data_IF_970266400249
#
_entry.id   IF_970266400249
#
_cell.length_a   1.000
_cell.length_b   1.000
_cell.length_c   1.000
_cell.angle_alpha   90.00
_cell.angle_beta   90.00
_cell.angle_gamma   90.00
#
_symmetry.space_group_name_H-M   'P 1'
#
loop_
_entity.id
_entity.type
_entity.pdbx_description
1 polymer ?
#
# COMPACT_ATOMS: atom_id res chain seq x y z
N UNK A 1 8.74 1.04 -19.10
CA UNK A 1 7.57 0.27 -19.30
C UNK A 1 7.90 -1.56 -18.73
N UNK A 2 9.29 -2.09 -18.76
CA UNK A 2 9.30 -3.17 -18.67
C UNK A 2 10.24 -3.34 -17.08
N UNK A 3 10.78 -1.97 -16.73
CA UNK A 3 11.73 -1.94 -15.22
C UNK A 3 10.31 -1.90 -14.34
N UNK A 4 9.13 -1.03 -14.89
CA UNK A 4 8.51 -0.84 -13.65
C UNK A 4 7.18 -2.21 -13.43
N UNK A 5 7.37 -2.99 -14.40
CA UNK A 5 6.43 -4.34 -14.41
C UNK A 5 7.58 -5.23 -13.13
N UNK A 6 8.51 -5.10 -13.38
CA UNK A 6 9.28 -6.10 -12.52
C UNK A 6 9.75 -6.01 -11.63
N UNK A 7 9.61 -4.44 -10.88
CA UNK A 7 9.94 -3.92 -9.95
C UNK A 7 8.22 -4.33 -8.98
N UNK A 8 7.34 -3.69 -9.70
CA UNK A 8 6.07 -4.07 -9.14
C UNK A 8 5.57 -5.73 -8.74
N UNK A 9 5.78 -6.09 -9.54
CA UNK A 9 6.09 -8.17 -9.08
C UNK A 9 6.69 -8.39 -7.77
N UNK A 10 8.39 -7.88 -7.70
CA UNK A 10 8.79 -7.95 -6.39
C UNK A 10 8.21 -7.35 -5.17
N UNK A 11 7.98 -5.91 -5.65
CA UNK A 11 6.67 -5.45 -4.00
C UNK A 11 5.60 -6.19 -3.83
N UNK A 12 4.81 -6.45 -4.83
CA UNK A 12 3.78 -7.30 -4.41
C UNK A 12 4.14 -8.93 -3.73
N UNK A 13 5.07 -9.89 -4.47
CA UNK A 13 5.20 -10.67 -3.32
C UNK A 13 6.33 -10.34 -2.11
N UNK A 14 6.71 -9.47 -1.78
CA UNK A 14 7.05 -9.15 -0.69
C UNK A 14 5.90 -8.90 0.47
N UNK A 15 5.10 -8.05 0.39
CA UNK A 15 3.80 -7.81 0.90
C UNK A 15 2.92 -9.15 1.32
N UNK A 16 2.95 -10.17 0.12
CA UNK A 16 1.92 -11.30 0.51
C UNK A 16 3.15 -12.28 1.16
N UNK A 17 4.76 -12.44 1.50
CA UNK A 17 5.58 -12.76 2.69
C UNK A 17 4.89 -12.44 3.95
N UNK A 18 4.96 -11.15 3.92
CA UNK A 18 4.52 -10.31 4.92
C UNK A 18 3.08 -11.04 5.94
N UNK A 19 1.98 -10.56 5.31
CA UNK A 19 0.56 -11.36 5.40
C UNK A 19 0.66 -12.46 5.45
N UNK A 20 1.71 -13.19 4.99
CA UNK A 20 1.36 -15.21 5.08
C UNK A 20 2.35 -15.15 6.50
N UNK A 21 3.54 -14.59 7.00
CA UNK A 21 4.08 -14.95 8.21
C UNK A 21 3.03 -14.38 9.52
N UNK A 22 2.62 -13.29 9.12
CA UNK A 22 1.07 -13.17 10.09
C UNK A 22 0.03 -12.57 9.74
N UNK A 23 -1.33 -13.20 9.48
CA UNK A 23 -2.08 -13.12 9.25
C UNK A 23 -3.14 -12.35 9.54
N UNK A 24 -2.88 -11.78 11.24
CA UNK A 24 -3.22 -11.36 11.74
C UNK A 24 -3.24 -9.52 11.71
N UNK A 25 -2.24 -9.53 10.83
CA UNK A 25 -1.35 -8.10 10.60
C UNK A 25 -2.61 -6.67 10.58
N UNK A 26 -2.58 -6.29 11.34
CA UNK A 26 -3.25 -4.69 11.07
C UNK A 26 -2.94 -3.89 10.16
N UNK A 27 -3.69 -3.29 9.33
CA UNK A 27 -3.56 -2.91 8.16
C UNK A 27 -2.23 -1.64 8.70
N UNK A 28 -2.62 -1.22 9.61
CA UNK A 28 -1.78 0.23 10.39
C UNK A 28 -0.74 -0.19 10.45
N UNK A 29 -0.06 -1.37 10.50
CA UNK A 29 1.03 -1.80 10.79
C UNK A 29 1.92 -2.52 9.76
N UNK A 30 1.36 -2.82 8.91
CA UNK A 30 1.69 -3.14 7.12
C UNK A 30 1.79 -1.55 6.31
N UNK A 31 0.79 -0.73 6.68
CA UNK A 31 1.38 0.45 6.55
C UNK A 31 2.56 1.17 6.58
N UNK A 32 3.00 0.73 8.31
CA UNK A 32 4.52 1.54 8.71
C UNK A 32 5.42 0.60 8.17
N UNK A 33 5.08 -0.78 8.34
CA UNK A 33 6.43 -1.19 7.23
C UNK A 33 6.44 -1.24 6.11
N UNK A 34 5.42 -1.00 5.18
CA UNK A 34 5.59 0.03 3.63
C UNK A 34 6.28 1.52 3.77
N UNK A 35 5.87 2.47 4.84
CA UNK A 35 6.46 3.48 4.68
C UNK A 35 8.11 3.73 4.25
N UNK A 36 9.31 2.97 4.86
CA UNK A 36 10.46 3.21 4.51
C UNK A 36 10.50 3.11 3.33
N UNK A 37 9.89 1.49 2.79
CA UNK A 37 10.14 1.36 1.19
C UNK A 37 9.76 2.75 0.71
N UNK A 38 8.76 3.13 0.68
CA UNK A 38 8.05 4.14 -0.08
C UNK A 38 8.92 5.88 0.06
N UNK A 39 9.50 5.79 1.25
CA UNK A 39 10.07 6.71 1.41
C UNK A 39 11.96 7.22 0.81
N UNK A 40 12.56 5.89 0.60
CA UNK A 40 13.62 5.46 0.42
C UNK A 40 13.98 5.15 -0.76
N UNK A 41 12.05 5.40 -1.88
CA UNK A 41 12.52 4.81 -3.02
C UNK A 41 11.23 5.73 -3.85
N UNK A 42 11.65 6.93 -3.76
CA UNK A 42 10.48 7.42 -4.04
C UNK A 42 10.29 7.65 -5.37
N UNK A 43 9.07 6.84 -5.72
CA UNK A 43 8.40 6.65 -6.43
C UNK A 43 6.90 7.68 -6.28
N UNK A 44 6.96 7.99 -7.94
CA UNK A 44 6.12 9.54 -7.95
C UNK A 44 4.76 8.83 -8.01
N UNK A 45 4.63 8.03 -6.64
CA UNK A 45 2.73 6.97 -6.92
C UNK A 45 2.33 7.23 -5.50
N UNK A 46 1.45 7.67 -5.88
CA UNK A 46 0.60 7.31 -4.43
C UNK A 46 0.10 6.01 -5.06
N UNK A 47 0.11 5.38 -2.91
CA UNK A 47 -0.42 3.92 -3.16
C UNK A 47 -1.79 4.24 -2.06
N UNK A 48 -2.65 2.74 -3.07
CA UNK A 48 -4.15 2.53 -2.21
C UNK A 48 -3.98 0.99 -1.55
N UNK A 49 -4.00 1.04 -0.20
CA UNK A 49 -3.67 -0.58 0.31
C UNK A 49 -5.42 -0.67 0.76
N UNK A 50 -5.68 -1.81 -0.33
CA UNK A 50 -7.00 -2.04 1.03
C UNK A 50 -7.16 -3.55 0.98
N UNK A 51 -7.77 -4.23 1.91
CA UNK A 51 -7.99 -5.58 2.43
C UNK A 51 -9.42 -5.81 3.17
N UNK A 52 -9.16 -6.68 4.17
CA UNK A 52 -9.43 -7.55 5.41
C UNK A 52 -8.73 -7.04 6.66
N UNK A 53 -9.52 -6.56 7.54
CA UNK A 53 -8.51 -6.46 9.06
C UNK A 53 -8.89 -7.67 9.64
N UNK A 54 -8.37 -8.51 10.69
CA UNK A 54 -8.55 -9.34 11.34
C UNK A 54 -9.93 -9.89 12.09
N UNK A 55 -10.25 -8.66 12.22
CA UNK A 55 -12.00 -8.28 12.60
C UNK A 55 -12.53 -8.40 11.74
N UNK A 56 -12.42 -8.44 10.56
CA UNK A 56 -13.65 -8.79 9.71
C UNK A 56 -13.86 -7.41 8.85
N UNK A 57 -13.48 -6.55 9.08
CA UNK A 57 -13.32 -5.22 8.73
C UNK A 57 -12.90 -5.39 7.71
N UNK A 58 -13.39 -3.93 6.05
CA UNK A 58 -12.78 -3.69 5.01
C UNK A 58 -11.91 -2.56 5.14
N UNK A 59 -10.52 -2.29 4.97
CA UNK A 59 -10.02 -0.79 4.84
C UNK A 59 -9.51 -0.80 3.71
N UNK A 60 -9.49 0.71 3.51
CA UNK A 60 -8.53 1.59 2.56
C UNK A 60 -7.65 2.44 3.45
N UNK A 61 -6.59 2.07 2.94
CA UNK A 61 -5.50 3.45 3.53
C UNK A 61 -4.85 3.95 2.16
N UNK A 62 -4.98 5.43 2.38
CA UNK A 62 -4.29 5.86 1.27
C UNK A 62 -2.66 6.38 1.33
N UNK A 63 -1.91 5.69 1.21
CA UNK A 63 -0.45 6.30 1.53
C UNK A 63 0.11 7.27 0.54
N UNK A 64 0.81 8.12 1.18
CA UNK A 64 1.11 9.60 0.16
C UNK A 64 2.25 9.37 0.22
N UNK A 65 2.94 10.51 -1.26
CA UNK A 65 4.33 9.86 -1.47
C UNK A 65 5.46 10.90 -0.62
N UNK A 66 4.79 11.58 0.11
CA UNK A 66 6.05 12.30 1.38
C UNK A 66 5.90 11.26 2.34
N UNK A 67 5.62 9.96 2.45
CA UNK A 67 5.38 8.84 3.70
C UNK A 67 3.81 9.79 4.29
N UNK A 68 3.28 9.18 5.18
CA UNK A 68 2.17 8.93 6.11
C UNK A 68 1.11 8.64 5.35
N UNK A 69 -0.19 8.05 6.09
CA UNK A 69 -1.00 7.18 5.13
C UNK A 69 -2.30 7.66 6.79
N UNK A 70 -3.33 7.85 5.82
CA UNK A 70 -5.08 7.65 5.86
C UNK A 70 -5.44 6.77 5.80
N UNK A 71 -7.03 6.79 6.60
CA UNK A 71 -7.91 5.78 6.62
C UNK A 71 -9.19 6.47 5.85
N UNK A 72 -9.61 5.71 4.49
CA UNK A 72 -10.60 6.76 3.81
C UNK A 72 -11.68 6.11 3.87
N UNK A 73 -13.01 6.23 3.15
CA UNK A 73 -14.03 5.26 3.02
C UNK A 73 -14.17 4.94 1.32
N UNK A 74 -13.51 5.75 0.73
CA UNK A 74 -13.10 5.44 -0.87
C UNK A 74 -11.80 5.86 -0.95
N UNK A 75 -10.97 5.32 -1.98
CA UNK A 75 -9.75 6.39 -2.63
C UNK A 75 -10.06 5.77 -3.82
N UNK A 76 -9.14 7.12 -4.74
CA UNK A 76 -9.52 7.35 -5.97
C UNK A 76 -7.67 7.91 -6.52
N UNK A 77 -6.77 6.93 -6.93
CA UNK A 77 -5.29 7.52 -7.28
C UNK A 77 -5.41 7.29 -8.89
N UNK A 78 -4.54 8.46 -9.06
CA UNK A 78 -3.69 8.53 -11.34
C UNK A 78 -3.97 9.85 -11.54
N UNK A 79 -4.01 10.03 -12.67
CA UNK A 79 -4.25 10.76 -13.37
C UNK A 79 -5.86 11.41 -13.80
N UNK A 80 -6.42 10.56 -13.74
CA UNK A 80 -7.97 10.67 -13.57
C UNK A 80 -8.83 10.80 -12.74
N UNK A 81 -7.95 10.91 -11.63
CA UNK A 81 -8.57 10.89 -9.79
C UNK A 81 -9.58 12.28 -9.73
N UNK A 82 -9.77 13.41 -10.62
CA UNK A 82 -10.23 14.64 -10.33
C UNK A 82 -11.54 14.31 -11.43
N UNK A 83 -11.39 13.40 -12.54
CA UNK A 83 -12.26 13.46 -13.67
C UNK A 83 -13.63 12.56 -12.75
#
# INVERSE_FOLDING_TARGET
MDGDKAHMKKFVKWIGEIVKDDPDIWSSDLCRALLPMITDNPHDSNFIICGQEPDCSFFIKEVEKKGGFSEKEYAVCGSGAND
#
